data_IF_776856678503
#
_entry.id   IF_776856678503
#
_cell.length_a   1.000
_cell.length_b   1.000
_cell.length_c   1.000
_cell.angle_alpha   90.00
_cell.angle_beta   90.00
_cell.angle_gamma   90.00
#
_symmetry.space_group_name_H-M   'P 1'
#
loop_
_entity.id
_entity.type
_entity.pdbx_description
1 polymer ?
#
# COMPACT_ATOMS: atom_id res chain seq x y z
N UNK A 1 5.47 -2.24 12.57
CA UNK A 1 5.48 -1.49 10.90
C UNK A 1 4.26 -0.70 10.96
N UNK A 2 4.19 -0.38 9.79
CA UNK A 2 2.75 -0.21 9.19
C UNK A 2 2.66 0.01 7.26
N UNK A 3 1.36 -0.26 6.91
CA UNK A 3 1.21 0.33 5.69
C UNK A 3 0.63 1.64 5.34
N UNK A 4 1.00 2.62 4.63
CA UNK A 4 0.43 3.97 4.25
C UNK A 4 -0.43 4.25 3.08
N UNK A 5 -1.39 4.63 2.89
CA UNK A 5 -2.19 4.81 2.02
C UNK A 5 -2.16 6.35 1.53
N UNK A 6 -2.12 6.70 0.64
CA UNK A 6 -2.42 7.98 0.30
C UNK A 6 -3.11 8.65 -0.94
N UNK A 7 -4.35 9.05 -0.84
CA UNK A 7 -4.66 10.07 -1.84
C UNK A 7 -3.86 10.36 -2.87
N UNK A 8 -3.76 10.24 -3.93
CA UNK A 8 -3.08 10.26 -5.45
C UNK A 8 -3.58 11.55 -5.84
N UNK A 9 -5.00 12.10 -5.97
CA UNK A 9 -5.41 13.73 -6.25
C UNK A 9 -5.09 14.55 -5.25
N UNK A 10 -5.16 13.85 -4.13
CA UNK A 10 -5.04 15.24 -2.91
C UNK A 10 -3.58 15.28 -2.71
N UNK A 11 -2.72 14.20 -2.58
CA UNK A 11 -1.34 13.75 -1.79
C UNK A 11 -1.23 13.58 -0.47
N UNK A 12 -2.77 13.61 0.17
CA UNK A 12 -3.32 13.76 1.40
C UNK A 12 -3.29 12.03 1.91
N UNK A 13 -2.52 11.93 3.27
CA UNK A 13 -2.93 10.51 3.90
C UNK A 13 -4.68 10.24 4.22
N UNK A 14 -4.51 9.16 3.28
CA UNK A 14 -5.90 8.21 3.74
C UNK A 14 -5.99 7.66 4.61
N UNK A 15 -5.44 6.42 4.61
CA UNK A 15 -5.73 5.06 5.65
C UNK A 15 -3.70 4.98 5.99
N UNK A 16 -3.81 4.84 7.64
CA UNK A 16 -2.66 3.57 7.88
C UNK A 16 -2.69 2.85 8.31
N UNK A 17 -2.62 1.50 8.37
CA UNK A 17 -2.95 -0.13 8.33
C UNK A 17 -2.03 -0.22 9.27
N UNK A 18 -2.03 -0.71 10.47
CA UNK A 18 -0.89 -1.35 11.28
C UNK A 18 -1.82 -2.32 12.37
N UNK A 19 -1.22 -3.84 12.15
CA UNK A 19 -1.42 -4.73 12.99
C UNK A 19 -0.53 -5.56 13.35
N UNK A 20 -0.02 -5.89 14.52
CA UNK A 20 1.28 -6.76 15.18
C UNK A 20 1.59 -7.89 14.44
N UNK A 21 0.47 -8.98 13.52
CA UNK A 21 1.38 -9.47 12.62
C UNK A 21 2.07 -8.54 10.91
N UNK A 22 2.51 -7.13 11.42
CA UNK A 22 2.94 -6.79 10.12
C UNK A 22 4.46 -6.38 10.87
N UNK A 23 5.09 -7.66 10.20
CA UNK A 23 6.34 -7.40 10.85
C UNK A 23 7.23 -7.26 9.32
N UNK A 24 8.10 -6.61 9.45
CA UNK A 24 8.80 -6.26 8.26
C UNK A 24 8.39 -6.13 7.00
N UNK A 25 7.38 -5.14 6.63
CA UNK A 25 6.55 -5.28 5.14
C UNK A 25 7.28 -4.66 4.26
N UNK A 26 7.68 -5.32 3.17
CA UNK A 26 8.33 -5.19 1.83
C UNK A 26 7.61 -4.71 0.68
N UNK A 27 7.73 -5.94 0.24
CA UNK A 27 6.96 -5.47 -1.61
C UNK A 27 5.81 -6.22 -0.97
N UNK A 28 4.92 -4.57 -2.36
CA UNK A 28 3.22 -4.76 -2.43
C UNK A 28 2.77 -4.32 -3.59
N UNK A 29 2.31 -5.60 -3.70
CA UNK A 29 1.64 -6.23 -4.88
C UNK A 29 -0.02 -6.10 -5.46
N UNK A 30 -0.34 -5.15 -6.09
CA UNK A 30 -1.49 -4.88 -6.41
C UNK A 30 -1.78 -5.67 -7.88
N UNK A 31 -2.69 -6.78 -7.13
CA UNK A 31 -3.11 -7.91 -8.24
C UNK A 31 -3.51 -7.67 -9.91
N UNK A 32 -4.39 -6.57 -9.76
CA UNK A 32 -4.84 -6.11 -10.92
C UNK A 32 -3.95 -5.17 -11.73
N UNK A 33 -3.37 -4.57 -11.02
CA UNK A 33 -1.68 -4.29 -11.67
C UNK A 33 -0.35 -5.11 -12.21
N UNK A 34 -0.35 -5.83 -11.43
CA UNK A 34 0.91 -6.64 -11.72
C UNK A 34 0.05 -7.72 -12.92
N UNK A 35 -1.03 -8.40 -12.82
CA UNK A 35 -1.58 -9.17 -13.95
C UNK A 35 -1.53 -8.57 -15.36
N UNK A 36 -1.72 -7.04 -15.19
CA UNK A 36 -1.95 -6.52 -17.00
C UNK A 36 -0.32 -5.42 -17.09
N UNK A 37 0.35 -5.92 -15.77
CA UNK A 37 1.85 -4.66 -16.56
C UNK A 37 1.54 -3.54 -16.33
N UNK A 38 0.63 -2.92 -15.44
CA UNK A 38 0.34 -1.43 -15.39
C UNK A 38 1.08 -1.24 -14.41
N UNK A 39 2.37 -0.28 -14.19
CA UNK A 39 3.08 0.49 -13.41
C UNK A 39 2.74 2.39 -13.68
#
# INVERSE_FOLDING_TARGET
SAIVVVDDKTLKLKSVIKDPRLITPTGKFNVNNTQHDVY
#
